data_IF_804516721137
#
_entry.id   IF_804516721137
#
_cell.length_a   1.000
_cell.length_b   1.000
_cell.length_c   1.000
_cell.angle_alpha   90.00
_cell.angle_beta   90.00
_cell.angle_gamma   90.00
#
_symmetry.space_group_name_H-M   'P 1'
#
loop_
_entity.id
_entity.type
_entity.pdbx_description
1 polymer ?
#
# COMPACT_ATOMS: atom_id res chain seq x y z
N UNK A 1 1.01 -13.86 -27.81
CA UNK A 1 -0.30 -13.49 -27.06
C UNK A 1 -0.77 -12.43 -26.63
N UNK A 2 -0.10 -11.37 -25.52
CA UNK A 2 0.04 -10.43 -24.89
C UNK A 2 0.15 -8.93 -26.03
N UNK A 3 0.67 -8.85 -27.10
CA UNK A 3 0.69 -8.41 -27.91
C UNK A 3 -0.92 -8.30 -28.61
N UNK A 4 -1.36 -9.28 -29.31
CA UNK A 4 -2.77 -9.63 -29.77
C UNK A 4 -3.31 -9.17 -29.01
N UNK A 5 -3.10 -9.46 -27.28
CA UNK A 5 -4.43 -8.87 -26.03
C UNK A 5 -4.36 -6.89 -25.41
N UNK A 6 -3.02 -7.13 -26.11
CA UNK A 6 -2.91 -5.38 -26.05
C UNK A 6 -3.44 -4.91 -27.40
N UNK A 7 -3.17 -5.36 -28.29
CA UNK A 7 -4.12 -4.42 -29.82
C UNK A 7 -5.58 -4.46 -30.10
N UNK A 8 -6.24 -6.06 -29.22
CA UNK A 8 -7.81 -5.94 -28.64
C UNK A 8 -8.18 -5.11 -27.92
N UNK A 9 -7.64 -4.68 -26.75
CA UNK A 9 -7.42 -3.51 -25.87
C UNK A 9 -7.08 -1.93 -25.88
N UNK A 10 -6.51 -1.65 -26.81
CA UNK A 10 -6.28 -0.77 -27.05
C UNK A 10 -7.72 0.46 -28.01
N UNK A 11 -8.51 -0.26 -27.87
CA UNK A 11 -9.52 -0.05 -28.09
C UNK A 11 -11.06 0.49 -27.01
N UNK A 12 -10.44 -0.18 -25.71
CA UNK A 12 -11.09 -0.41 -25.18
C UNK A 12 -10.53 -0.01 -23.82
N UNK A 13 -11.15 0.18 -22.46
CA UNK A 13 -10.33 0.89 -21.55
C UNK A 13 -9.82 -0.39 -20.80
N UNK A 14 -8.60 -0.90 -20.94
CA UNK A 14 -8.44 -2.11 -20.29
C UNK A 14 -6.61 -1.99 -20.03
N UNK A 15 -5.82 -1.96 -19.36
CA UNK A 15 -4.76 -2.73 -19.75
C UNK A 15 -4.21 -4.29 -20.00
N UNK A 16 -3.08 -4.82 -20.66
CA UNK A 16 -2.91 -5.98 -20.54
C UNK A 16 -1.98 -6.13 -19.87
N UNK A 17 -1.22 -5.28 -19.04
CA UNK A 17 -0.33 -5.37 -17.93
C UNK A 17 -0.95 -6.03 -16.70
N UNK A 18 -2.61 -5.87 -16.67
CA UNK A 18 -3.26 -6.22 -15.37
C UNK A 18 -3.95 -7.68 -15.58
N UNK A 19 -3.30 -7.97 -16.79
CA UNK A 19 -4.01 -9.85 -17.67
C UNK A 19 -5.23 -9.89 -17.74
N UNK A 20 -5.68 -10.71 -18.26
CA UNK A 20 -7.01 -11.17 -18.43
C UNK A 20 -8.28 -10.21 -17.58
N UNK A 21 -8.21 -10.20 -16.62
CA UNK A 21 -9.18 -9.90 -15.64
C UNK A 21 -9.70 -8.18 -16.35
N UNK A 22 -9.04 -7.55 -16.23
CA UNK A 22 -9.27 -6.49 -17.40
C UNK A 22 -9.76 -6.89 -18.25
N UNK A 23 -8.90 -7.11 -19.42
CA UNK A 23 -10.21 -7.61 -20.62
C UNK A 23 -11.45 -8.10 -20.75
N UNK A 24 -11.90 -9.17 -19.34
CA UNK A 24 -12.88 -9.56 -19.39
C UNK A 24 -13.74 -8.47 -18.58
N UNK A 25 -13.72 -7.63 -17.81
CA UNK A 25 -14.26 -6.49 -17.08
C UNK A 25 -14.83 -5.28 -18.58
N UNK A 26 -14.00 -5.12 -19.04
CA UNK A 26 -14.10 -4.16 -20.61
C UNK A 26 -15.18 -5.02 -21.88
N UNK A 27 -15.16 -6.27 -21.55
CA UNK A 27 -15.52 -6.68 -22.38
C UNK A 27 -17.04 -7.00 -22.72
N UNK A 28 -17.31 -6.98 -20.65
CA UNK A 28 -18.67 -7.42 -20.00
C UNK A 28 -19.60 -6.23 -20.54
N UNK A 29 -18.90 -4.94 -19.69
CA UNK A 29 -19.45 -3.50 -19.87
C UNK A 29 -20.70 -3.08 -20.88
N UNK A 30 -19.99 -3.60 -22.38
CA UNK A 30 -21.41 -3.23 -23.00
C UNK A 30 -22.23 -4.21 -23.32
N UNK A 31 -22.28 -5.07 -22.61
CA UNK A 31 -23.33 -6.40 -22.78
C UNK A 31 -24.56 -6.27 -21.32
N UNK A 32 -23.91 -5.26 -21.01
CA UNK A 32 -25.37 -5.30 -19.60
C UNK A 32 -26.17 -3.96 -19.80
N UNK A 33 -27.56 -4.37 -19.32
CA UNK A 33 -28.32 -3.43 -19.68
C UNK A 33 -28.43 -2.27 -18.98
N UNK A 34 -28.75 -1.06 -19.04
CA UNK A 34 -28.63 0.16 -18.19
C UNK A 34 -29.36 0.18 -16.76
N UNK A 35 -29.22 0.42 -16.21
CA UNK A 35 -29.94 0.44 -14.55
C UNK A 35 -30.15 -0.78 -13.93
N UNK A 36 -30.24 -1.73 -14.79
CA UNK A 36 -30.90 -3.13 -14.46
C UNK A 36 -29.43 -3.95 -14.24
N UNK A 37 -28.56 -3.81 -15.31
CA UNK A 37 -28.03 -4.87 -15.45
C UNK A 37 -26.15 -4.84 -14.45
N UNK A 38 -25.99 -6.14 -13.98
CA UNK A 38 -25.00 -5.86 -12.33
C UNK A 38 -23.87 -7.21 -12.91
N UNK A 39 -22.87 -6.54 -12.46
CA UNK A 39 -21.70 -7.48 -12.73
C UNK A 39 -20.99 -7.92 -11.71
N UNK A 40 -20.75 -9.22 -11.32
CA UNK A 40 -20.31 -9.36 -10.05
C UNK A 40 -19.15 -10.44 -10.45
N UNK A 41 -17.62 -9.79 -10.30
CA UNK A 41 -16.37 -10.40 -10.68
C UNK A 41 -15.44 -10.43 -9.46
N UNK A 42 -15.10 -12.16 -9.52
CA UNK A 42 -13.95 -12.08 -8.68
C UNK A 42 -12.31 -11.69 -9.16
N UNK A 43 -11.78 -11.07 -8.84
CA UNK A 43 -10.36 -10.07 -9.63
C UNK A 43 -9.39 -9.92 -8.69
N UNK A 44 -7.84 -10.20 -8.95
CA UNK A 44 -7.04 -10.12 -8.54
C UNK A 44 -7.10 -8.53 -7.32
N UNK A 45 -6.90 -8.97 -5.59
CA UNK A 45 -7.12 -7.43 -4.97
C UNK A 45 -6.15 -5.98 -5.94
N UNK A 46 -5.20 -6.40 -6.92
CA UNK A 46 -4.43 -5.52 -7.33
C UNK A 46 -5.46 -4.42 -7.60
N UNK A 47 -6.71 -4.37 -8.51
CA UNK A 47 -7.18 -4.00 -8.99
C UNK A 47 -7.90 -2.83 -7.97
N UNK A 48 -7.81 -2.75 -6.80
CA UNK A 48 -8.37 -2.11 -5.76
C UNK A 48 -6.85 -0.76 -5.78
N UNK A 49 -5.60 -1.20 -5.50
CA UNK A 49 -4.77 -0.19 -5.39
C UNK A 49 -3.24 -0.17 -6.90
N UNK A 50 -3.30 -1.55 -7.61
CA UNK A 50 -2.05 -1.52 -8.26
C UNK A 50 -2.57 -0.84 -9.52
N UNK A 51 -1.57 0.20 -9.64
CA UNK A 51 -1.36 1.07 -11.41
C UNK A 51 -1.81 0.58 -12.40
N UNK A 52 -1.82 -0.58 -12.75
CA UNK A 52 -2.10 -1.66 -14.06
C UNK A 52 -3.54 -1.56 -14.17
N UNK A 53 -4.09 -1.27 -13.36
CA UNK A 53 -5.74 -1.32 -12.80
C UNK A 53 -6.15 0.00 -12.85
N UNK A 54 -5.34 0.89 -13.37
CA UNK A 54 -6.08 2.65 -13.25
C UNK A 54 -6.99 2.38 -14.50
N UNK A 55 -6.91 1.89 -15.64
CA UNK A 55 -7.98 1.89 -16.05
C UNK A 55 -9.53 1.10 -16.24
N UNK A 56 -9.42 -0.05 -15.42
CA UNK A 56 -9.98 -0.38 -15.09
C UNK A 56 -11.02 0.20 -13.91
N UNK A 57 -10.66 0.85 -12.78
CA UNK A 57 -11.27 1.44 -12.07
C UNK A 57 -11.99 3.06 -12.82
N UNK A 58 -11.37 3.54 -13.51
CA UNK A 58 -12.03 4.19 -14.28
C UNK A 58 -13.16 4.02 -15.23
N UNK A 59 -12.94 2.76 -15.82
CA UNK A 59 -14.00 2.12 -16.47
C UNK A 59 -15.06 1.75 -15.35
N UNK A 60 -15.24 1.25 -14.45
CA UNK A 60 -15.94 0.88 -13.43
C UNK A 60 -16.80 2.69 -12.85
N UNK A 61 -16.00 3.50 -12.60
CA UNK A 61 -16.31 4.57 -12.03
C UNK A 61 -17.50 5.59 -12.89
N UNK A 62 -16.82 5.39 -14.23
CA UNK A 62 -17.93 5.95 -15.18
C UNK A 62 -18.73 5.63 -15.54
N UNK A 63 -19.19 3.75 -16.07
CA UNK A 63 -19.76 3.03 -16.66
C UNK A 63 -20.78 2.12 -15.50
N UNK A 64 -20.48 2.42 -13.79
CA UNK A 64 -21.17 1.43 -13.34
C UNK A 64 -20.75 2.03 -11.54
N UNK A 65 -21.98 1.72 -10.74
CA UNK A 65 -22.13 2.18 -9.48
C UNK A 65 -21.73 1.07 -8.73
N UNK A 66 -20.46 1.06 -8.45
CA UNK A 66 -19.38 0.11 -7.42
C UNK A 66 -20.74 -0.05 -6.06
N UNK A 67 -21.49 -0.87 -6.10
CA UNK A 67 -21.97 -1.39 -4.66
C UNK A 67 -21.53 -1.90 -3.66
N UNK A 68 -20.81 -2.43 -3.82
CA UNK A 68 -19.73 -3.73 -3.35
C UNK A 68 -18.48 -3.96 -3.03
N UNK A 69 -17.66 -4.12 -2.94
CA UNK A 69 -16.47 -4.97 -2.85
C UNK A 69 -16.59 -5.46 -1.30
N UNK A 70 -16.26 -7.43 -1.56
CA UNK A 70 -15.67 -8.13 -0.82
C UNK A 70 -14.75 -8.65 -0.62
N UNK A 71 -13.58 -8.55 0.37
CA UNK A 71 -12.62 -8.67 0.30
C UNK A 71 -11.63 -9.59 1.40
N UNK A 72 -11.08 -10.88 1.26
CA UNK A 72 -10.68 -11.80 2.63
C UNK A 72 -9.42 -11.32 3.18
N UNK A 73 -9.26 -11.14 4.38
CA UNK A 73 -8.10 -11.02 5.25
C UNK A 73 -8.07 -12.41 5.82
N UNK A 74 -8.42 -13.45 5.76
CA UNK A 74 -8.28 -14.70 6.52
C UNK A 74 -6.77 -15.45 6.28
N UNK A 75 -6.13 -15.20 6.59
CA UNK A 75 -4.61 -15.43 6.59
C UNK A 75 -3.78 -17.18 6.08
N UNK A 76 -5.35 -17.85 6.52
CA UNK A 76 -5.18 -19.38 5.86
C UNK A 76 -5.16 -19.72 4.17
N UNK A 77 -6.44 -18.52 3.89
CA UNK A 77 -7.14 -18.02 2.87
C UNK A 77 -6.94 -16.73 1.98
N UNK A 78 -6.68 -15.88 1.15
CA UNK A 78 -6.74 -14.76 1.00
C UNK A 78 -7.72 -14.57 -0.48
N UNK A 79 -8.34 -15.76 -1.00
CA UNK A 79 -8.65 -15.74 -2.05
C UNK A 79 -9.77 -16.31 -1.59
N UNK A 80 -10.83 -16.71 -3.17
CA UNK A 80 -12.11 -17.19 -3.14
C UNK A 80 -11.94 -17.93 -4.25
N UNK A 81 -10.83 -18.44 -5.67
CA UNK A 81 -11.23 -19.10 -6.39
C UNK A 81 -9.80 -20.33 -5.47
N UNK A 82 -10.32 -21.59 -6.51
CA UNK A 82 -9.66 -22.73 -5.34
C UNK A 82 -8.42 -22.65 -5.71
N UNK A 83 -7.73 -22.30 -7.37
CA UNK A 83 -6.41 -22.37 -7.51
C UNK A 83 -5.70 -21.61 -8.06
N UNK A 84 -5.22 -20.52 -6.56
CA UNK A 84 -4.44 -19.34 -6.29
C UNK A 84 -4.05 -19.46 -4.63
N UNK A 85 -2.93 -18.64 -4.83
CA UNK A 85 -3.10 -17.66 -3.86
C UNK A 85 -2.65 -16.77 -3.76
N UNK A 86 -2.80 -16.03 -4.74
CA UNK A 86 -2.85 -14.42 -4.81
C UNK A 86 -4.28 -13.81 -4.08
N UNK A 87 -4.08 -12.78 -3.26
CA UNK A 87 -5.20 -11.54 -2.74
C UNK A 87 -6.01 -11.76 -3.93
N UNK A 88 -7.81 -11.62 -3.74
CA UNK A 88 -9.01 -11.67 -4.34
C UNK A 88 -9.74 -10.79 -3.92
N UNK A 89 -10.61 -10.14 -4.67
CA UNK A 89 -12.10 -9.85 -4.09
C UNK A 89 -12.75 -9.43 -5.14
N UNK A 90 -14.26 -10.04 -4.16
CA UNK A 90 -15.45 -9.94 -5.18
C UNK A 90 -15.89 -8.46 -5.39
N UNK A 91 -15.83 -7.65 -6.81
CA UNK A 91 -16.77 -6.79 -6.67
C UNK A 91 -17.96 -6.87 -7.38
N UNK A 92 -19.13 -6.13 -6.99
CA UNK A 92 -20.68 -6.40 -7.48
C UNK A 92 -20.93 -4.53 -7.61
N UNK A 93 -21.24 -4.41 -8.89
CA UNK A 93 -21.58 -3.34 -9.27
C UNK A 93 -22.82 -3.61 -10.03
N UNK A 94 -23.26 -1.92 -10.43
CA UNK A 94 -24.80 -2.21 -11.49
C UNK A 94 -24.29 -1.48 -12.63
N UNK A 95 -25.35 -1.54 -13.65
CA UNK A 95 -24.66 -0.69 -14.77
C UNK A 95 -25.18 0.55 -14.56
N UNK A 96 -24.33 1.62 -14.51
CA UNK A 96 -25.47 3.08 -14.63
C UNK A 96 -26.61 3.45 -15.49
N UNK A 97 -27.61 4.19 -15.16
CA UNK A 97 -28.57 4.39 -16.26
C UNK A 97 -27.94 6.02 -16.80
N UNK A 98 -28.76 5.88 -17.71
CA UNK A 98 -28.55 7.18 -18.87
C UNK A 98 -29.17 8.44 -18.27
N UNK A 99 -29.75 8.31 -17.29
CA UNK A 99 -30.31 9.23 -16.32
C UNK A 99 -29.64 9.51 -15.18
N UNK A 100 -30.33 10.63 -14.46
CA UNK A 100 -29.05 11.73 -13.73
C UNK A 100 -28.56 10.59 -12.67
N UNK A 101 -26.96 10.70 -12.70
CA UNK A 101 -26.04 10.06 -11.67
C UNK A 101 -27.10 9.95 -10.24
N UNK A 102 -26.81 9.11 -9.72
CA UNK A 102 -27.69 9.27 -8.06
C UNK A 102 -26.32 9.90 -7.47
N UNK A 103 -26.40 11.07 -6.72
CA UNK A 103 -25.40 11.41 -5.40
C UNK A 103 -25.71 10.92 -4.21
N UNK A 104 -24.74 11.41 -3.44
CA UNK A 104 -24.23 10.32 -2.20
C UNK A 104 -24.51 8.96 -1.96
N UNK A 105 -24.22 8.09 -3.05
CA UNK A 105 -23.67 6.68 -3.40
C UNK A 105 -22.87 6.72 -2.57
N UNK A 106 -23.02 5.56 -1.76
CA UNK A 106 -22.09 4.91 -0.57
C UNK A 106 -21.53 3.12 -1.38
N UNK A 107 -20.00 2.96 -1.39
CA UNK A 107 -19.91 2.02 -1.25
C UNK A 107 -19.82 0.89 -0.31
N UNK A 108 -20.24 -0.49 -0.14
CA UNK A 108 -20.39 -0.74 1.12
C UNK A 108 -18.89 -1.59 0.82
N UNK A 109 -17.84 -1.96 1.94
CA UNK A 109 -16.74 -2.53 1.85
C UNK A 109 -16.93 -3.95 3.20
N UNK A 110 -16.92 -4.93 2.33
CA UNK A 110 -17.12 -6.56 3.67
C UNK A 110 -15.58 -6.56 3.85
N UNK A 111 -15.08 -6.60 4.74
CA UNK A 111 -13.84 -7.55 5.26
C UNK A 111 -13.81 -8.57 5.86
N UNK A 112 -13.90 -9.76 4.92
CA UNK A 112 -13.92 -11.16 5.71
C UNK A 112 -12.56 -11.47 6.48
N UNK A 113 -12.67 -11.93 7.92
CA UNK A 113 -11.54 -12.22 9.07
C UNK A 113 -11.34 -13.50 8.83
N UNK A 114 -12.55 -14.23 8.28
CA UNK A 114 -12.50 -16.03 8.23
C UNK A 114 -13.36 -16.19 6.91
N UNK A 115 -12.96 -16.76 5.66
CA UNK A 115 -13.24 -17.20 4.61
C UNK A 115 -14.14 -18.30 4.44
N UNK A 116 -15.69 -18.46 4.48
CA UNK A 116 -16.87 -19.76 4.38
C UNK A 116 -16.17 -20.61 3.77
N UNK A 117 -16.13 -21.85 4.49
CA UNK A 117 -15.47 -23.28 4.56
C UNK A 117 -16.63 -24.01 3.18
N UNK A 118 -17.11 -23.47 2.79
CA UNK A 118 -18.22 -24.35 1.81
C UNK A 118 -19.57 -23.76 1.41
N UNK A 119 -20.33 -24.06 0.45
CA UNK A 119 -21.45 -23.52 -0.20
C UNK A 119 -22.55 -22.93 0.45
N UNK A 120 -22.73 -24.08 1.68
CA UNK A 120 -23.59 -23.94 3.03
C UNK A 120 -23.48 -22.57 3.86
N UNK A 121 -22.08 -22.38 4.46
CA UNK A 121 -21.34 -21.38 4.97
C UNK A 121 -21.56 -19.91 4.17
N UNK A 122 -21.03 -20.30 2.92
CA UNK A 122 -20.85 -19.10 2.24
C UNK A 122 -22.93 -18.87 1.39
N UNK A 123 -23.65 -19.55 1.72
CA UNK A 123 -25.11 -18.68 1.91
C UNK A 123 -25.69 -18.30 3.33
N UNK A 124 -25.18 -18.60 4.28
CA UNK A 124 -25.55 -18.19 4.98
C UNK A 124 -24.44 -16.48 5.42
N UNK A 125 -23.03 -16.58 5.10
CA UNK A 125 -22.20 -15.23 4.88
C UNK A 125 -23.38 -14.33 4.01
N UNK A 126 -23.66 -14.95 2.80
CA UNK A 126 -24.23 -13.92 2.11
C UNK A 126 -25.72 -13.57 2.67
N UNK A 127 -26.73 -13.93 2.89
CA UNK A 127 -27.50 -13.97 4.03
C UNK A 127 -27.04 -12.74 5.43
N UNK A 128 -26.26 -12.71 5.95
CA UNK A 128 -25.71 -12.05 7.04
C UNK A 128 -25.40 -10.74 6.44
N UNK A 129 -24.48 -10.83 5.36
CA UNK A 129 -24.46 -9.65 4.87
C UNK A 129 -25.51 -8.60 4.30
N UNK A 130 -26.63 -9.06 3.65
CA UNK A 130 -27.47 -8.48 3.55
C UNK A 130 -28.51 -7.74 4.58
N UNK A 131 -28.40 -8.58 5.70
CA UNK A 131 -28.68 -8.25 6.97
C UNK A 131 -28.29 -6.99 7.93
N UNK A 132 -26.79 -7.11 8.18
CA UNK A 132 -26.56 -6.06 8.52
C UNK A 132 -26.52 -4.58 7.84
N UNK A 133 -26.61 -3.82 8.94
CA UNK A 133 -26.40 -1.91 8.42
C UNK A 133 -24.74 -1.80 8.44
N UNK A 134 -24.24 -1.64 7.31
CA UNK A 134 -22.60 -1.22 7.64
C UNK A 134 -22.64 0.14 8.09
N UNK A 135 -21.35 0.29 8.95
CA UNK A 135 -20.77 1.70 9.71
C UNK A 135 -20.50 2.55 8.75
N UNK A 136 -20.64 3.51 8.70
CA UNK A 136 -20.73 4.44 8.08
C UNK A 136 -19.07 4.99 8.31
N UNK A 137 -18.31 5.24 7.41
CA UNK A 137 -16.65 5.49 7.51
C UNK A 137 -16.85 7.09 8.34
N UNK A 138 -17.89 8.10 8.52
CA UNK A 138 -17.40 9.28 9.23
C UNK A 138 -17.82 9.09 10.82
N UNK A 139 -18.75 7.45 11.42
CA UNK A 139 -19.14 7.46 11.95
C UNK A 139 -18.02 6.58 13.03
N UNK A 140 -18.32 6.61 14.62
CA UNK A 140 -17.72 5.70 15.32
C UNK A 140 -18.43 4.65 15.31
N UNK A 141 -17.23 2.99 15.66
CA UNK A 141 -18.54 1.65 15.86
C UNK A 141 -17.94 0.89 14.35
N UNK A 142 -18.10 -0.58 14.74
CA UNK A 142 -18.01 -1.33 13.74
C UNK A 142 -19.50 -2.33 14.13
N UNK A 143 -19.84 -2.20 12.37
CA UNK A 143 -20.57 -3.28 12.15
C UNK A 143 -19.97 -4.74 11.91
N UNK A 144 -20.17 -5.98 12.88
CA UNK A 144 -19.61 -6.97 12.39
C UNK A 144 -20.68 -7.84 12.07
N UNK A 145 -19.94 -8.48 11.53
CA UNK A 145 -20.58 -9.69 10.50
C UNK A 145 -20.80 -10.74 11.62
N UNK A 146 -22.09 -11.60 11.66
CA UNK A 146 -21.74 -12.82 12.95
C UNK A 146 -22.02 -14.08 12.22
N UNK A 147 -21.49 -14.96 11.87
CA UNK A 147 -22.10 -16.69 11.28
C UNK A 147 -22.58 -17.44 12.34
N UNK A 148 -23.21 -18.23 12.94
CA UNK A 148 -23.14 -19.17 13.73
C UNK A 148 -22.29 -19.12 14.94
N UNK A 149 -22.68 -18.10 15.24
CA UNK A 149 -22.63 -17.27 17.10
C UNK A 149 -20.67 -16.81 16.50
N UNK A 150 -20.36 -16.49 15.74
CA UNK A 150 -19.03 -16.63 15.43
C UNK A 150 -18.72 -15.13 14.46
N UNK A 151 -17.76 -14.10 15.05
CA UNK A 151 -17.97 -13.29 14.38
C UNK A 151 -16.91 -13.49 12.94
N UNK A 152 -17.27 -13.33 12.06
CA UNK A 152 -16.37 -13.52 10.79
C UNK A 152 -16.10 -12.36 10.07
N UNK A 153 -16.01 -11.12 10.03
CA UNK A 153 -16.16 -10.10 9.03
C UNK A 153 -16.79 -8.93 10.04
N UNK A 154 -16.43 -7.38 8.85
CA UNK A 154 -16.86 -5.92 9.31
C UNK A 154 -17.54 -5.43 8.12
N UNK A 155 -18.31 -4.92 8.27
CA UNK A 155 -18.97 -4.02 7.24
C UNK A 155 -18.37 -2.65 7.32
N UNK A 156 -18.49 -1.70 6.55
CA UNK A 156 -17.68 -0.52 6.42
C UNK A 156 -18.35 0.31 5.32
N UNK A 157 -19.51 1.21 5.34
CA UNK A 157 -19.89 1.89 3.78
C UNK A 157 -18.80 3.65 3.85
N UNK A 158 -18.78 3.53 2.37
CA UNK A 158 -17.62 4.81 2.03
C UNK A 158 -18.45 5.53 1.19
N UNK A 159 -18.49 6.79 1.36
CA UNK A 159 -19.23 7.95 0.23
C UNK A 159 -18.71 7.58 -0.92
N UNK A 160 -18.93 7.59 -2.68
CA UNK A 160 -18.29 6.90 -3.99
C UNK A 160 -16.77 8.28 -4.23
N UNK A 161 -17.25 9.57 -3.73
CA UNK A 161 -16.76 10.58 -3.48
C UNK A 161 -15.41 10.67 -2.86
N UNK A 162 -15.08 9.21 -1.75
CA UNK A 162 -14.05 9.37 -1.29
C UNK A 162 -13.21 8.79 -2.26
N UNK A 163 -13.70 8.10 -3.50
CA UNK A 163 -12.89 7.19 -4.23
C UNK A 163 -12.63 8.29 -5.86
N UNK A 164 -12.99 9.21 -5.57
CA UNK A 164 -13.14 10.33 -6.96
C UNK A 164 -11.77 10.55 -7.17
N UNK A 165 -10.98 9.56 -8.23
CA UNK A 165 -9.75 9.66 -8.93
C UNK A 165 -8.92 9.06 -7.88
N UNK A 166 -9.51 8.34 -7.03
CA UNK A 166 -8.00 7.57 -5.81
C UNK A 166 -8.28 6.05 -5.87
N UNK A 167 -7.68 5.11 -5.55
CA UNK A 167 -7.80 3.95 -5.12
C UNK A 167 -8.92 3.55 -4.40
N UNK A 168 -9.32 2.90 -3.87
CA UNK A 168 -10.06 1.51 -3.50
C UNK A 168 -9.89 1.70 -2.13
N UNK A 169 -9.27 2.09 -1.45
CA UNK A 169 -8.70 1.84 0.35
C UNK A 169 -9.54 0.96 1.26
N UNK A 170 -10.70 0.93 0.99
CA UNK A 170 -11.67 0.44 1.97
C UNK A 170 -11.30 -1.57 1.80
N UNK A 171 -10.29 -1.74 1.58
CA UNK A 171 -9.97 -3.38 1.74
C UNK A 171 -8.71 -3.56 1.85
N UNK A 172 -7.59 -2.43 2.80
CA UNK A 172 -7.00 -2.22 2.64
C UNK A 172 -6.58 -2.96 4.25
N UNK A 173 -7.30 -2.82 4.99
CA UNK A 173 -7.46 -3.47 6.81
C UNK A 173 -8.57 -3.84 6.69
N UNK A 174 -8.67 -5.11 7.57
CA UNK A 174 -9.57 -5.60 8.35
C UNK A 174 -10.41 -5.24 8.84
N UNK A 175 -10.16 -4.08 9.60
CA UNK A 175 -10.85 -3.82 10.94
C UNK A 175 -11.29 -1.99 10.06
N UNK A 176 -12.38 -1.62 10.35
CA UNK A 176 -13.30 -0.73 10.00
C UNK A 176 -12.22 0.54 11.12
N UNK A 177 -11.92 0.53 11.99
CA UNK A 177 -11.01 1.59 13.00
C UNK A 177 -9.60 2.23 12.12
N UNK A 178 -9.14 0.68 11.82
CA UNK A 178 -7.57 1.01 11.34
C UNK A 178 -8.14 1.66 10.02
N UNK A 179 -9.04 1.01 9.78
CA UNK A 179 -8.94 1.72 7.96
C UNK A 179 -9.36 3.46 8.03
N UNK A 180 -10.84 3.75 9.14
CA UNK A 180 -10.88 5.42 9.78
C UNK A 180 -9.48 6.29 9.85
N UNK A 181 -8.70 5.51 10.68
CA UNK A 181 -7.41 6.20 11.10
C UNK A 181 -6.38 6.37 9.76
N UNK A 182 -6.25 5.44 8.73
CA UNK A 182 -5.78 5.34 7.35
C UNK A 182 -6.82 6.39 6.78
N UNK A 183 -7.57 6.52 6.56
CA UNK A 183 -8.80 7.09 5.27
C UNK A 183 -7.97 8.77 5.88
N UNK A 184 -8.90 9.45 7.65
CA UNK A 184 -8.77 10.59 7.84
C UNK A 184 -7.66 11.11 8.28
N UNK A 185 -6.16 10.61 8.05
CA UNK A 185 -4.54 11.10 7.61
C UNK A 185 -4.46 11.05 6.38
N UNK A 186 -4.95 10.19 5.57
CA UNK A 186 -4.78 10.29 3.95
C UNK A 186 -5.46 11.03 3.57
N UNK A 187 -6.79 11.54 4.03
CA UNK A 187 -7.58 12.54 2.83
C UNK A 187 -7.84 14.10 3.90
N UNK A 188 -7.75 13.74 5.13
CA UNK A 188 -7.82 15.20 6.05
C UNK A 188 -6.50 15.73 6.39
N UNK A 189 -5.21 14.74 6.53
CA UNK A 189 -4.27 15.17 7.15
C UNK A 189 -4.76 14.72 8.96
N UNK A 190 -5.88 14.36 9.32
CA UNK A 190 -5.87 14.54 10.39
C UNK A 190 -5.33 12.64 11.02
N UNK A 191 -4.52 13.35 12.05
CA UNK A 191 -3.99 12.12 13.46
C UNK A 191 -5.51 12.00 14.26
N UNK A 192 -6.34 10.88 14.04
CA UNK A 192 -6.93 10.52 15.12
C UNK A 192 -6.65 9.00 15.16
N UNK A 193 -7.23 9.05 16.93
CA UNK A 193 -6.48 7.65 17.48
C UNK A 193 -7.82 7.36 17.99
N UNK A 194 -8.64 5.51 17.77
CA UNK A 194 -9.78 5.06 18.08
C UNK A 194 -9.63 5.44 19.84
N UNK A 195 -10.63 5.99 20.31
CA UNK A 195 -11.09 5.85 21.53
C UNK A 195 -10.30 7.60 22.36
N UNK A 196 -9.50 7.95 21.73
CA UNK A 196 -9.19 9.08 21.70
C UNK A 196 -10.12 10.22 21.06
N UNK A 197 -10.58 11.46 22.14
CA UNK A 197 -11.19 12.64 21.68
C UNK A 197 -10.67 14.03 21.37
N UNK A 198 -9.27 14.05 21.31
CA UNK A 198 -8.34 14.99 20.61
C UNK A 198 -7.92 14.42 19.41
N UNK A 199 -8.22 15.67 17.70
CA UNK A 199 -7.37 15.45 16.67
C UNK A 199 -6.26 15.96 16.82
N UNK A 200 -5.57 15.97 16.05
CA UNK A 200 -4.15 16.63 15.37
C UNK A 200 -4.18 16.49 14.10
N UNK A 201 -4.19 18.01 13.44
CA UNK A 201 -4.00 17.89 11.57
C UNK A 201 -2.21 17.93 11.57
N UNK A 202 -1.82 17.55 10.71
CA UNK A 202 -0.31 17.25 10.35
C UNK A 202 -0.16 17.65 9.00
N UNK A 203 0.79 18.31 8.18
CA UNK A 203 1.14 18.62 6.98
C UNK A 203 1.31 17.47 6.64
N UNK A 204 0.71 16.74 4.91
CA UNK A 204 1.30 16.01 4.35
C UNK A 204 1.24 16.34 3.02
N UNK A 205 2.83 15.88 2.05
CA UNK A 205 2.37 15.85 0.46
C UNK A 205 2.91 14.67 0.28
N UNK A 206 3.32 14.36 -1.08
CA UNK A 206 3.77 13.39 -1.97
C UNK A 206 4.59 13.01 -1.56
N UNK A 207 5.22 12.13 -1.47
CA UNK A 207 6.68 11.65 -1.75
C UNK A 207 8.22 12.65 -2.77
N UNK A 208 7.37 12.46 -4.43
CA UNK A 208 8.25 12.96 -4.96
C UNK A 208 8.32 14.81 -4.91
N UNK A 209 7.83 15.53 -4.03
CA UNK A 209 7.64 16.58 -3.85
C UNK A 209 9.18 17.13 -2.50
N UNK A 210 9.10 15.62 -1.94
CA UNK A 210 10.86 16.18 -1.33
C UNK A 210 11.69 15.16 -1.98
N UNK A 211 11.70 14.62 -2.51
CA UNK A 211 12.85 13.55 -3.31
C UNK A 211 12.57 12.74 -4.32
N UNK A 212 13.77 12.68 -5.20
CA UNK A 212 13.40 11.77 -6.70
C UNK A 212 13.47 10.40 -6.36
N UNK A 213 12.17 9.37 -6.67
CA UNK A 213 12.30 7.94 -6.85
C UNK A 213 13.64 7.74 -7.80
N UNK A 214 14.24 6.60 -7.42
CA UNK A 214 15.79 5.97 -8.40
C UNK A 214 15.18 5.12 -9.43
N UNK A 215 15.84 4.49 -10.05
CA UNK A 215 15.58 4.03 -11.25
C UNK A 215 14.63 2.33 -11.11
N UNK A 216 13.69 2.23 -11.85
CA UNK A 216 13.18 0.60 -11.78
C UNK A 216 14.45 -0.05 -11.77
N UNK A 217 14.53 -1.26 -10.79
CA UNK A 217 15.38 -2.74 -10.91
C UNK A 217 15.62 -2.86 -12.28
N UNK A 218 14.58 -3.14 -13.33
CA UNK A 218 14.98 -3.45 -14.77
C UNK A 218 16.02 -2.41 -15.57
N UNK A 219 15.46 -1.01 -14.88
CA UNK A 219 16.70 -0.08 -15.34
C UNK A 219 18.05 -0.39 -15.62
N UNK A 220 18.29 -0.44 -14.12
CA UNK A 220 19.05 -0.94 -13.51
C UNK A 220 19.88 -2.22 -13.87
N UNK A 221 19.02 -3.04 -14.07
CA UNK A 221 19.56 -4.15 -14.58
C UNK A 221 19.72 -4.21 -15.98
N UNK A 222 19.45 -3.52 -16.65
CA UNK A 222 19.59 -3.09 -18.61
C UNK A 222 20.85 -1.93 -18.67
N UNK A 223 21.48 -1.44 -17.71
CA UNK A 223 22.55 -0.60 -17.97
C UNK A 223 23.84 -1.07 -17.08
N UNK A 224 23.54 -1.93 -15.81
CA UNK A 224 24.48 -2.89 -15.24
C UNK A 224 24.62 -4.38 -14.89
N UNK A 225 25.64 -4.72 -14.59
CA UNK A 225 26.27 -5.74 -14.07
C UNK A 225 26.36 -5.87 -12.88
N UNK A 226 25.97 -6.84 -11.66
CA UNK A 226 26.54 -7.00 -10.25
C UNK A 226 27.50 -7.61 -10.01
N UNK A 227 28.21 -6.85 -9.41
CA UNK A 227 30.00 -7.78 -9.02
C UNK A 227 30.52 -7.49 -7.62
N UNK A 228 30.73 -8.21 -7.00
CA UNK A 228 31.47 -8.34 -5.46
C UNK A 228 32.91 -7.29 -5.63
N UNK A 229 33.28 -6.89 -6.88
CA UNK A 229 34.30 -6.11 -6.71
C UNK A 229 34.27 -4.91 -6.58
N UNK A 230 34.53 -3.81 -6.07
CA UNK A 230 34.58 -2.47 -5.98
C UNK A 230 35.14 -1.91 -7.00
N UNK A 231 33.76 -0.85 -7.39
CA UNK A 231 33.63 0.16 -8.52
C UNK A 231 33.13 1.42 -7.69
N UNK A 232 33.08 2.47 -8.63
CA UNK A 232 32.58 3.77 -8.20
C UNK A 232 31.01 3.63 -8.22
N UNK A 233 30.21 2.49 -8.42
CA UNK A 233 28.68 2.27 -8.22
C UNK A 233 28.32 1.45 -7.19
N UNK A 234 28.23 1.80 -6.19
CA UNK A 234 27.50 0.77 -5.22
C UNK A 234 26.63 0.65 -5.09
N UNK A 235 25.89 -0.34 -4.44
CA UNK A 235 24.43 -1.23 -4.66
C UNK A 235 24.25 -1.67 -3.65
N UNK A 236 22.84 -1.61 -2.71
CA UNK A 236 22.08 -2.22 -1.98
C UNK A 236 21.67 -3.14 -2.61
N UNK A 237 22.22 -4.91 -2.31
CA UNK A 237 21.61 -6.17 -3.38
C UNK A 237 20.45 -6.70 -2.34
N UNK A 238 20.89 -6.71 -0.78
CA UNK A 238 20.20 -8.16 -0.16
C UNK A 238 18.60 -7.07 0.67
N UNK A 239 17.41 -7.62 0.36
CA UNK A 239 16.17 -7.94 1.41
C UNK A 239 16.58 -8.79 2.35
N UNK A 240 17.62 -9.39 2.90
CA UNK A 240 17.76 -10.26 4.15
C UNK A 240 17.24 -9.58 4.93
N UNK A 241 16.34 -10.02 6.00
CA UNK A 241 15.68 -9.14 6.93
C UNK A 241 16.33 -9.69 7.90
N UNK A 242 17.08 -10.70 8.16
CA UNK A 242 18.41 -10.77 9.30
C UNK A 242 18.96 -9.76 9.35
N UNK A 243 19.51 -9.66 8.27
CA UNK A 243 20.53 -8.13 8.33
C UNK A 243 20.17 -6.76 8.07
N UNK A 244 18.92 -6.43 7.73
CA UNK A 244 18.59 -5.19 7.40
C UNK A 244 17.58 -4.98 8.90
N UNK A 245 17.93 -4.80 10.08
CA UNK A 245 17.40 -4.62 11.10
C UNK A 245 17.11 -3.66 12.10
N UNK A 246 18.10 -2.62 10.77
CA UNK A 246 18.33 -1.17 11.59
C UNK A 246 17.69 -0.06 10.58
N UNK A 247 17.89 1.45 10.94
CA UNK A 247 17.69 2.40 9.78
C UNK A 247 19.05 2.48 9.13
N UNK A 248 20.18 2.61 9.35
CA UNK A 248 20.97 2.35 9.09
C UNK A 248 21.82 1.36 7.96
N UNK A 249 21.88 1.75 6.59
CA UNK A 249 23.00 0.75 5.50
C UNK A 249 23.93 0.84 4.87
N UNK A 250 25.45 -0.11 5.04
CA UNK A 250 26.25 -0.03 4.16
C UNK A 250 25.74 -0.50 2.82
N UNK A 251 26.53 0.00 1.83
CA UNK A 251 26.56 -0.95 0.23
C UNK A 251 27.10 -2.57 0.81
N UNK A 252 26.32 -2.79 0.04
CA UNK A 252 27.10 -4.65 0.08
C UNK A 252 27.67 -5.66 -1.17
N UNK A 253 27.09 -4.51 -2.13
CA UNK A 253 27.21 -4.74 -3.79
C UNK A 253 27.98 -3.70 -4.85
N UNK A 254 28.63 -3.91 -5.69
CA UNK A 254 28.74 -2.98 -6.60
C UNK A 254 28.30 -3.47 -7.91
N UNK A 255 28.02 -2.04 -8.77
CA UNK A 255 27.82 -2.46 -10.50
C UNK A 255 28.83 -1.70 -11.37
N UNK A 256 28.64 -2.53 -12.27
CA UNK A 256 29.88 -2.25 -13.13
C UNK A 256 29.01 -2.18 -14.78
N UNK A 257 29.15 -1.34 -14.97
CA UNK A 257 28.10 -0.77 -16.46
C UNK A 257 28.41 -1.46 -17.47
N UNK A 258 27.59 -1.80 -18.35
CA UNK A 258 27.22 -2.75 -19.49
C UNK A 258 27.87 -1.94 -20.62
N UNK A 259 28.08 -2.48 -21.82
CA UNK A 259 29.26 -2.35 -22.97
C UNK A 259 28.01 -2.45 -24.06
N UNK A 260 27.63 -3.71 -23.83
CA UNK A 260 26.34 -3.96 -24.67
C UNK A 260 24.82 -4.06 -24.18
N UNK A 261 23.97 -4.22 -24.87
CA UNK A 261 22.39 -4.77 -24.29
C UNK A 261 22.35 -5.90 -24.26
N UNK A 262 21.82 -6.48 -23.08
CA UNK A 262 21.53 -7.85 -23.42
C UNK A 262 20.20 -8.24 -24.52
N UNK A 263 19.96 -9.43 -24.90
CA UNK A 263 20.11 -10.07 -25.99
C UNK A 263 17.80 -8.70 -25.41
N UNK A 264 17.61 -8.82 -26.90
CA UNK A 264 16.00 -8.20 -26.91
C UNK A 264 15.77 -6.61 -25.94
N UNK A 265 16.76 -6.06 -25.78
CA UNK A 265 16.89 -5.00 -24.55
C UNK A 265 17.80 -4.06 -24.84
N UNK A 266 17.01 -2.61 -24.66
CA UNK A 266 17.98 -1.73 -24.72
C UNK A 266 18.99 -1.07 -23.62
N UNK A 267 20.10 -0.76 -23.84
CA UNK A 267 21.19 -0.93 -23.51
C UNK A 267 20.61 0.81 -22.47
N UNK A 268 20.70 0.75 -21.44
CA UNK A 268 20.74 2.19 -20.55
C UNK A 268 21.91 2.75 -20.11
N UNK A 269 21.68 3.90 -20.12
CA UNK A 269 23.28 4.47 -20.07
C UNK A 269 23.24 4.70 -18.62
N UNK A 270 24.48 4.10 -17.55
CA UNK A 270 25.13 3.79 -16.48
C UNK A 270 25.14 5.00 -15.74
N UNK A 271 25.47 6.13 -16.25
CA UNK A 271 26.07 7.61 -16.16
C UNK A 271 24.47 8.11 -15.40
N UNK A 272 23.43 8.58 -16.25
CA UNK A 272 22.20 8.68 -16.18
C UNK A 272 21.01 7.70 -15.27
N UNK A 273 21.66 6.49 -14.77
CA UNK A 273 21.14 5.96 -13.90
C UNK A 273 21.59 6.38 -12.59
N UNK A 274 22.72 6.42 -12.46
CA UNK A 274 23.87 6.74 -11.47
C UNK A 274 23.56 8.27 -11.01
N UNK A 275 22.77 9.03 -11.88
CA UNK A 275 22.75 10.35 -11.31
C UNK A 275 21.40 10.39 -10.36
N UNK A 276 20.33 9.37 -10.66
CA UNK A 276 19.53 9.01 -9.71
C UNK A 276 20.12 7.97 -8.73
N UNK A 277 20.99 7.57 -8.18
CA UNK A 277 21.62 7.01 -6.64
C UNK A 277 20.93 7.73 -5.51
N UNK A 278 20.89 7.59 -4.52
CA UNK A 278 20.04 8.11 -3.24
C UNK A 278 20.61 7.23 -1.94
N UNK A 279 20.62 8.51 -1.03
CA UNK A 279 21.23 7.80 0.46
C UNK A 279 20.09 7.48 0.55
N UNK A 280 18.78 7.65 0.88
CA UNK A 280 17.42 7.29 1.32
C UNK A 280 16.95 6.17 0.89
N UNK A 281 16.46 4.72 1.35
CA UNK A 281 16.11 3.79 0.79
C UNK A 281 14.92 3.47 1.04
N UNK A 282 13.74 3.61 -0.05
CA UNK A 282 12.26 2.27 0.59
C UNK A 282 12.15 1.61 -0.05
N UNK A 283 11.88 0.28 0.73
CA UNK A 283 11.13 -0.59 0.47
C UNK A 283 10.23 -0.72 -0.74
N UNK A 284 10.72 -1.58 -2.02
CA UNK A 284 9.77 -1.88 -3.09
C UNK A 284 9.18 -3.16 -2.55
N UNK A 285 9.49 -4.02 -2.00
CA UNK A 285 8.47 -5.38 -1.62
C UNK A 285 8.96 -5.56 0.06
N UNK A 286 7.89 -5.97 0.38
CA UNK A 286 7.79 -6.20 1.70
C UNK A 286 7.05 -7.48 2.02
N UNK A 287 7.73 -8.65 2.44
CA UNK A 287 6.84 -9.31 3.45
C UNK A 287 7.30 -8.96 4.74
N UNK A 288 5.25 -8.90 4.88
CA UNK A 288 5.29 -7.89 6.36
C UNK A 288 5.20 -8.89 7.36
N UNK A 289 5.50 -10.10 7.48
CA UNK A 289 5.67 -10.91 8.53
C UNK A 289 6.95 -10.99 8.91
N UNK A 290 7.89 -10.80 8.07
CA UNK A 290 9.22 -10.94 8.25
C UNK A 290 10.14 -9.71 8.38
N UNK A 291 9.54 -8.34 7.48
CA UNK A 291 10.00 -7.18 7.52
C UNK A 291 10.33 -6.39 8.73
N UNK A 292 11.08 -5.33 9.00
CA UNK A 292 11.45 -4.91 10.17
C UNK A 292 11.38 -3.41 10.27
N UNK A 293 12.37 -2.97 9.09
CA UNK A 293 12.33 -1.72 8.35
C UNK A 293 11.76 -1.50 7.21
N UNK A 294 10.94 -0.24 6.98
CA UNK A 294 10.75 0.01 5.48
C UNK A 294 11.18 1.04 4.73
N UNK A 295 12.56 2.13 5.73
CA UNK A 295 13.06 3.07 4.83
C UNK A 295 14.91 2.70 5.87
N UNK A 296 15.90 2.43 5.11
CA UNK A 296 17.07 3.01 5.43
C UNK A 296 17.73 4.15 5.05
N UNK A 297 18.66 4.79 5.61
CA UNK A 297 20.01 5.76 4.81
C UNK A 297 21.34 4.83 4.97
N UNK A 298 21.43 5.57 3.66
CA UNK A 298 23.07 5.21 3.38
C UNK A 298 24.35 6.18 3.75
N UNK A 299 25.42 6.05 4.32
CA UNK A 299 26.60 7.02 4.25
C UNK A 299 26.86 7.57 2.99
N UNK A 300 27.02 6.12 2.10
CA UNK A 300 27.31 7.25 0.34
C UNK A 300 25.45 6.97 -0.21
N UNK A 301 25.63 7.37 -2.02
CA UNK A 301 24.77 6.99 -2.98
C UNK A 301 24.75 6.16 -3.66
N UNK A 302 23.35 5.50 -2.98
CA UNK A 302 23.77 3.47 -3.89
C UNK A 302 22.60 3.70 -4.69
N UNK A 303 22.79 2.48 -5.87
CA UNK A 303 21.47 2.13 -6.35
C UNK A 303 21.02 0.68 -6.01
N UNK A 304 20.01 0.36 -5.95
CA UNK A 304 19.42 -0.88 -5.80
C UNK A 304 18.46 -1.69 -6.58
N UNK A 305 18.14 -3.50 -6.65
CA UNK A 305 17.97 -3.72 -7.32
C UNK A 305 16.34 -4.17 -6.44
N UNK A 306 16.37 -3.96 -5.22
CA UNK A 306 15.00 -4.29 -4.15
C UNK A 306 14.66 -3.09 -3.59
N UNK A 307 14.88 -2.08 -3.12
CA UNK A 307 14.79 -1.08 -2.87
C UNK A 307 14.38 0.37 -3.94
N UNK A 308 13.78 1.40 -3.52
CA UNK A 308 13.86 2.90 -4.30
C UNK A 308 14.77 3.19 -3.56
N UNK A 309 16.26 3.63 -4.51
CA UNK A 309 17.13 5.15 -3.67
C UNK A 309 16.10 6.15 -3.82
N UNK A 310 16.02 7.12 -2.90
CA UNK A 310 15.11 8.39 -2.55
C UNK A 310 16.47 9.86 -2.94
N UNK A 311 16.48 10.51 -3.77
CA UNK A 311 17.28 11.60 -4.03
C UNK A 311 16.63 13.18 -3.23
N UNK A 312 17.27 13.27 -2.44
CA UNK A 312 16.00 14.47 -1.53
C UNK A 312 17.22 15.72 -1.86
N UNK A 313 17.20 16.64 -1.48
CA UNK A 313 17.71 17.92 -1.16
C UNK A 313 19.16 18.02 -0.34
N UNK A 314 19.43 17.42 0.64
CA UNK A 314 19.98 17.00 1.54
C UNK A 314 19.42 15.83 2.75
N UNK A 315 20.53 16.00 3.76
CA UNK A 315 20.77 14.60 4.44
C UNK A 315 19.69 14.68 5.58
N UNK A 316 19.07 16.11 5.92
CA UNK A 316 18.23 16.16 7.26
C UNK A 316 16.97 15.70 6.88
N UNK A 317 16.31 15.80 5.46
CA UNK A 317 15.72 15.25 4.98
C UNK A 317 15.59 13.90 4.22
N UNK A 318 16.66 12.78 4.30
CA UNK A 318 17.04 11.40 4.11
C UNK A 318 16.08 11.13 5.64
N UNK A 319 17.11 11.70 6.67
CA UNK A 319 16.87 11.21 7.94
C UNK A 319 15.40 11.33 8.59
N UNK A 320 14.82 12.20 8.45
CA UNK A 320 13.47 12.55 8.65
C UNK A 320 12.59 12.28 7.69
N UNK A 321 12.88 11.72 6.60
CA UNK A 321 11.56 10.43 6.13
C UNK A 321 12.15 9.04 6.40
N UNK A 322 13.20 8.72 6.84
CA UNK A 322 12.85 7.50 7.62
C UNK A 322 12.70 7.22 8.55
N UNK A 323 12.87 8.08 9.35
CA UNK A 323 12.16 8.21 10.78
C UNK A 323 10.19 8.53 10.81
N UNK A 324 9.92 9.23 9.93
CA UNK A 324 8.39 8.64 9.48
C UNK A 324 8.24 7.85 8.78
N UNK A 325 8.89 6.96 8.02
CA UNK A 325 8.55 6.01 7.46
C UNK A 325 8.15 4.78 8.27
N UNK A 326 9.08 4.42 8.95
CA UNK A 326 9.37 3.31 10.18
C UNK A 326 8.41 4.07 11.27
N UNK A 327 8.05 4.97 11.66
CA UNK A 327 6.98 4.68 12.59
C UNK A 327 5.83 4.51 12.35
N UNK A 328 4.79 4.26 13.46
CA UNK A 328 2.94 4.22 12.95
C UNK A 328 2.64 5.16 12.37
N UNK A 329 2.55 5.93 12.25
CA UNK A 329 1.85 6.83 10.99
C UNK A 329 2.42 6.89 9.64
N UNK A 330 4.04 6.74 9.61
CA UNK A 330 4.48 6.60 8.10
C UNK A 330 3.90 4.58 7.78
N UNK A 331 3.89 4.15 8.55
CA UNK A 331 3.70 3.17 8.28
C UNK A 331 2.22 2.41 8.29
N UNK A 332 1.46 3.23 8.26
CA UNK A 332 0.17 3.21 8.24
C UNK A 332 0.14 4.40 6.64
N UNK A 333 0.83 4.78 6.05
CA UNK A 333 0.55 5.38 4.86
C UNK A 333 1.17 4.30 4.28
N UNK A 334 2.23 3.94 3.99
CA UNK A 334 3.04 2.18 3.60
C UNK A 334 1.95 1.64 3.17
N UNK A 335 1.23 0.79 4.42
CA UNK A 335 0.18 -0.43 4.05
C UNK A 335 -1.14 0.16 3.17
N UNK A 336 -1.65 1.39 3.72
CA UNK A 336 -2.91 1.44 3.04
C UNK A 336 -2.23 2.04 1.32
N UNK A 337 -1.32 2.16 1.04
CA UNK A 337 -1.11 2.48 -0.23
C UNK A 337 -0.39 1.25 -0.82
N UNK A 338 -0.31 0.36 -0.55
CA UNK A 338 0.26 -1.26 -0.69
C UNK A 338 -0.39 -1.29 -2.36
N UNK A 339 0.19 -2.13 -3.00
CA UNK A 339 -0.05 -3.32 -3.37
C UNK A 339 -0.26 -4.51 -3.30
N UNK A 340 -0.94 -5.11 -2.71
CA UNK A 340 -1.04 -6.81 -2.37
C UNK A 340 -1.80 -7.57 -3.55
N UNK A 341 -0.04 -8.62 -3.40
CA UNK A 341 -0.30 -9.49 -4.12
C UNK A 341 -0.49 -10.93 -3.60
N UNK A 342 -0.19 -11.14 -2.13
CA UNK A 342 -0.60 -12.56 -1.79
C UNK A 342 -0.39 -12.07 0.29
N UNK A 343 -1.51 -11.85 0.49
CA UNK A 343 -1.14 -11.58 1.98
C UNK A 343 -0.26 -10.61 2.53
N UNK A 344 0.12 -10.89 3.37
CA UNK A 344 1.28 -9.94 3.69
C UNK A 344 2.85 -10.00 2.33
N UNK A 345 2.62 -11.02 1.38
CA UNK A 345 3.40 -10.07 0.17
C UNK A 345 2.70 -9.26 -0.15
N UNK A 346 3.47 -7.90 0.08
CA UNK A 346 3.15 -6.65 -0.73
C UNK A 346 4.27 -5.99 -1.34
N UNK A 347 3.93 -4.92 -1.96
CA UNK A 347 4.95 -3.98 -2.84
C UNK A 347 4.31 -2.50 -2.89
N UNK A 348 5.32 -1.58 -3.04
CA UNK A 348 5.13 -0.29 -3.25
C UNK A 348 5.85 -0.04 -4.95
N UNK A 349 5.04 -0.04 -5.46
CA UNK A 349 5.31 0.26 -7.17
C UNK A 349 6.16 2.02 -7.17
N UNK A 350 7.01 2.22 -7.99
CA UNK A 350 7.29 3.59 -8.32
C UNK A 350 6.13 4.58 -8.17
N UNK A 351 5.35 4.52 -8.95
CA UNK A 351 3.83 5.27 -9.10
C UNK A 351 3.37 5.46 -7.56
N UNK A 352 3.11 3.82 -7.16
CA UNK A 352 2.56 4.76 -5.76
C UNK A 352 2.83 5.35 -4.54
N UNK A 353 4.97 4.77 -4.82
CA UNK A 353 5.40 5.97 -3.74
C UNK A 353 6.00 7.25 -4.28
N UNK A 354 5.41 7.18 -5.34
CA UNK A 354 5.90 8.91 -6.10
C UNK A 354 4.72 9.70 -5.08
N UNK A 355 3.63 9.32 -5.07
CA UNK A 355 2.10 9.62 -4.39
C UNK A 355 1.89 9.26 -3.54
N UNK A 356 2.75 8.43 -2.51
CA UNK A 356 2.36 7.95 -1.17
C UNK A 356 2.58 9.41 -0.12
N UNK A 357 1.63 9.73 0.82
CA UNK A 357 1.71 10.31 1.50
C UNK A 357 2.68 11.01 2.82
N UNK A 358 3.40 11.35 3.30
CA UNK A 358 4.27 11.89 4.03
C UNK A 358 4.44 12.81 4.37
N UNK A 359 4.97 13.21 5.40
CA UNK A 359 4.91 14.67 6.56
C UNK A 359 5.86 15.22 5.18
N UNK A 360 4.98 16.91 5.24
CA UNK A 360 5.56 17.85 4.94
C UNK A 360 6.77 18.36 5.67
N UNK A 361 8.14 18.26 5.41
CA UNK A 361 9.20 18.37 5.75
C UNK A 361 9.72 20.13 5.80
N UNK A 362 9.08 20.22 4.40
CA UNK A 362 9.29 22.31 4.27
C UNK A 362 8.44 23.32 5.22
N UNK A 363 7.63 22.63 5.76
CA UNK A 363 6.51 23.57 6.67
C UNK A 363 6.47 23.00 8.11
N UNK A 364 8.05 22.17 8.51
CA UNK A 364 8.33 22.14 9.73
C UNK A 364 9.15 23.24 9.92
N UNK A 365 9.54 23.50 11.21
CA UNK A 365 10.07 24.75 11.47
C UNK A 365 11.74 24.00 11.85
N UNK A 366 13.06 24.75 12.22
CA UNK A 366 14.40 24.87 11.84
C UNK A 366 14.48 23.40 12.95
N UNK A 367 14.00 24.04 14.09
CA UNK A 367 14.15 23.05 15.45
C UNK A 367 13.36 21.44 15.08
N UNK A 368 12.09 21.52 14.89
CA UNK A 368 11.28 20.16 14.51
C UNK A 368 12.06 19.50 13.54
N UNK A 369 12.53 19.82 12.01
CA UNK A 369 13.45 18.74 11.04
C UNK A 369 14.34 18.67 11.86
N UNK A 370 15.37 19.47 12.50
CA UNK A 370 16.68 18.95 13.53
C UNK A 370 16.66 18.11 14.42
N UNK A 371 15.17 18.21 15.54
CA UNK A 371 14.50 17.08 16.02
C UNK A 371 14.52 15.57 15.25
N UNK A 372 14.03 15.74 14.10
CA UNK A 372 13.98 14.66 13.25
C UNK A 372 14.73 13.99 12.64
N UNK A 373 15.69 14.76 12.18
CA UNK A 373 17.19 14.34 11.90
C UNK A 373 18.02 13.62 13.28
N UNK A 374 17.92 14.13 14.76
CA UNK A 374 18.75 13.76 16.03
C UNK A 374 17.92 12.38 16.52
N UNK A 375 16.60 12.07 16.19
CA UNK A 375 15.78 11.11 16.52
C UNK A 375 16.84 10.21 15.13
N UNK A 376 16.82 10.13 13.69
CA UNK A 376 16.80 9.54 13.63
C UNK A 376 18.85 8.65 13.70
N UNK A 377 19.37 9.78 14.44
CA UNK A 377 20.95 9.57 14.47
C UNK A 377 21.00 9.09 15.98
N UNK A 378 19.98 8.78 16.86
CA UNK A 378 19.76 8.31 17.92
C UNK A 378 19.42 6.92 17.86
N UNK A 379 17.90 6.59 16.97
CA UNK A 379 18.16 5.31 16.79
C UNK A 379 18.42 4.22 15.60
N UNK A 380 19.30 5.02 14.55
CA UNK A 380 19.81 4.65 13.61
C UNK A 380 20.33 3.02 13.74
N UNK A 381 20.92 2.89 14.93
CA UNK A 381 21.33 1.68 14.91
C UNK A 381 20.68 0.29 15.94
N UNK A 382 19.41 1.12 16.19
CA UNK A 382 18.56 0.27 17.31
C UNK A 382 18.22 -0.89 16.51
N UNK A 383 17.71 -2.38 16.79
CA UNK A 383 17.47 -3.57 16.26
C UNK A 383 15.61 -3.02 16.25
N UNK A 384 15.14 -3.22 14.99
CA UNK A 384 13.37 -3.08 15.14
C UNK A 384 13.30 -4.76 15.46
N UNK A 385 12.05 -4.80 16.01
CA UNK A 385 11.04 -5.95 15.41
C UNK A 385 10.26 -5.76 14.42
N UNK A 386 10.37 -7.30 14.00
CA UNK A 386 9.24 -7.56 12.96
C UNK A 386 7.90 -6.86 12.70
N UNK A 387 7.65 -6.84 11.95
CA UNK A 387 6.37 -6.08 11.92
C UNK A 387 4.72 -6.56 12.62
N UNK A 388 5.00 -8.13 12.50
CA UNK A 388 3.63 -8.58 13.94
C UNK A 388 3.60 -8.23 15.11
N UNK A 389 5.56 -8.61 15.41
CA UNK A 389 5.93 -7.72 16.87
C UNK A 389 5.78 -6.57 17.37
N UNK A 390 5.55 -5.17 16.02
CA UNK A 390 5.70 -3.75 16.43
C UNK A 390 5.02 -3.33 17.59
N UNK A 391 4.09 -4.06 18.32
CA UNK A 391 3.00 -3.45 19.13
C UNK A 391 4.69 -3.46 20.54
N UNK A 392 5.11 -4.69 20.86
CA UNK A 392 6.17 -4.44 21.88
C UNK A 392 7.52 -4.29 21.29
N UNK A 393 7.52 -3.74 20.01
CA UNK A 393 9.07 -3.06 19.51
C UNK A 393 9.70 -1.75 20.57
N UNK A 394 10.23 -1.90 21.30
CA UNK A 394 11.19 -0.70 21.79
C UNK A 394 11.52 0.11 20.77
N UNK A 395 12.01 0.14 20.06
CA UNK A 395 13.29 0.77 18.55
C UNK A 395 11.51 1.67 18.00
N UNK A 396 10.56 1.25 18.15
CA UNK A 396 9.57 1.84 16.94
C UNK A 396 8.51 2.18 18.15
N UNK A 397 8.01 1.72 19.25
CA UNK A 397 8.06 2.98 20.30
C UNK A 397 8.16 4.15 20.23
N UNK A 398 9.93 4.05 20.64
CA UNK A 398 10.88 5.14 20.70
C UNK A 398 10.67 6.62 19.50
N UNK A 399 10.50 6.07 18.43
CA UNK A 399 10.24 6.76 17.27
C UNK A 399 8.57 7.18 17.37
N UNK A 400 7.78 6.90 17.78
CA UNK A 400 6.51 6.93 17.86
C UNK A 400 6.73 8.43 18.85
N UNK A 401 7.11 8.03 19.93
CA UNK A 401 7.19 9.11 21.03
C UNK A 401 8.22 10.09 20.85
N UNK A 402 9.10 10.61 20.03
CA UNK A 402 9.93 11.23 19.02
C UNK A 402 8.89 12.08 18.40
N UNK A 403 8.31 10.99 17.18
CA UNK A 403 7.58 12.53 16.36
C UNK A 403 6.44 12.33 17.54
N UNK A 404 5.78 11.72 18.09
CA UNK A 404 4.75 12.61 18.81
C UNK A 404 4.96 14.27 19.49
N UNK A 405 6.17 14.03 20.35
CA UNK A 405 6.63 14.94 20.89
C UNK A 405 7.13 16.25 19.78
N UNK A 406 7.29 15.70 18.93
CA UNK A 406 8.47 16.78 17.84
C UNK A 406 6.96 17.66 17.23
N UNK A 407 5.63 16.83 17.02
CA UNK A 407 4.82 17.02 16.39
C UNK A 407 3.57 17.63 17.12
N UNK A 408 3.22 17.55 18.49
CA UNK A 408 2.40 17.39 19.05
C UNK A 408 1.23 16.46 19.31
N UNK A 409 1.65 15.51 18.88
CA UNK A 409 0.58 14.32 18.63
C UNK A 409 -0.20 13.54 19.86
N UNK A 410 -1.16 13.08 19.79
CA UNK A 410 -1.94 12.12 21.05
C UNK A 410 -0.68 10.84 20.99
N UNK A 411 -0.40 10.06 21.90
CA UNK A 411 -0.02 8.89 22.20
C UNK A 411 -0.17 7.85 21.05
N UNK A 412 0.75 7.64 20.23
CA UNK A 412 0.65 6.45 18.92
C UNK A 412 0.43 5.16 19.74
N UNK A 413 0.57 4.90 20.38
CA UNK A 413 0.68 3.36 21.19
C UNK A 413 -0.33 2.45 20.77
N UNK A 414 -2.01 2.96 21.15
CA UNK A 414 -2.91 1.98 20.29
C UNK A 414 -3.36 2.06 18.67
N UNK A 415 -2.22 3.04 17.93
CA UNK A 415 -2.39 2.65 16.54
C UNK A 415 -1.28 1.44 16.30
N UNK A 416 -0.16 1.35 16.84
CA UNK A 416 1.06 0.43 16.65
C UNK A 416 0.60 -0.63 16.86
N UNK A 417 -0.55 -1.13 18.12
CA UNK A 417 -1.14 -2.42 18.41
C UNK A 417 -2.60 -2.74 17.47
N UNK A 418 -3.11 -1.73 16.79
CA UNK A 418 -4.21 -1.85 15.96
C UNK A 418 -3.28 -2.41 14.39
N UNK A 419 -2.09 -1.78 13.67
CA UNK A 419 -1.64 -2.22 12.58
C UNK A 419 -0.79 -3.23 13.51
N UNK A 420 0.01 -3.72 14.32
CA UNK A 420 0.27 -4.73 14.52
C UNK A 420 -0.60 -6.64 14.14
N UNK A 421 -1.74 -5.88 14.83
CA UNK A 421 -2.68 -6.86 15.03
C UNK A 421 -3.67 -7.07 13.79
N UNK A 422 -3.37 -6.31 12.85
CA UNK A 422 -3.93 -6.10 11.18
C UNK A 422 -4.00 -7.87 10.71
N UNK A 423 -4.78 -9.14 10.25
CA UNK A 423 -4.09 -10.03 9.62
C UNK A 423 -3.36 -10.29 9.02
N UNK A 424 -3.23 -8.66 7.92
CA UNK A 424 -2.09 -9.29 6.56
C UNK A 424 -0.99 -8.78 7.45
N UNK A 425 -0.88 -7.97 8.75
CA UNK A 425 0.75 -7.49 9.27
C UNK A 425 1.08 -9.33 10.15
N UNK A 426 -0.11 -9.49 11.11
CA UNK A 426 -0.01 -10.29 11.85
C UNK A 426 0.26 -12.06 11.54
N UNK A 427 -0.46 -12.34 10.28
CA UNK A 427 -0.55 -13.52 9.48
C UNK A 427 -1.27 -14.09 10.66
N UNK A 428 -2.27 -13.67 11.58
CA UNK A 428 -3.27 -14.41 12.50
C UNK A 428 -4.54 -14.12 12.00
N UNK A 429 -5.94 -14.87 12.57
CA UNK A 429 -7.26 -14.26 12.38
C UNK A 429 -7.89 -13.62 13.62
N UNK A 430 -8.81 -12.87 13.04
CA UNK A 430 -8.94 -12.03 14.20
C UNK A 430 -10.06 -13.06 15.65
#
# INVERSE_FOLDING_TARGET
MQDELSRRLKAKRASSTAGLGAAFVAAASPKLLPGEGRLALVLPATVCTGPSWNQTRALIEQDFILDMVIASHDPERWNFSESTSLSEVLLIATRRSEEKRQTNHRIVHVNLWQNPSGVLDAHRLANAITAVEPAPLEKHGSALLEVDGHHVGELISIPEEVYAGRKWFGVQFARADTLRVALRLLIEGEVWIPGETTTTTIPLCQLDQLGKVGPDRRDVWDGFERTGTVTAYPMVENHDTEQRKRMVTEPDKYLAPLVEPRAGRHLRQAAQLWQQAGRLLVAERLWLETTRVVAMHSSTPVLSNVWWPIKTDNEAYDKAIAVWLNCSLGLLTILAQRTTTRGGWVAMKKADLKELPILDLRLLTEDQLKSMSNLFDEMAESEFERLPAMAVCPARQALDDGIANVLGLPDLGKLRHLIASEPVVSNRRL
#
